data_IF_720754546250
#
_entry.id   IF_720754546250
#
_cell.length_a   1.000
_cell.length_b   1.000
_cell.length_c   1.000
_cell.angle_alpha   90.00
_cell.angle_beta   90.00
_cell.angle_gamma   90.00
#
_symmetry.space_group_name_H-M   'P 1'
#
loop_
_entity.id
_entity.type
_entity.pdbx_description
1 polymer ?
#
# COMPACT_ATOMS: atom_id res chain seq x y z
N UNK A 1 -13.36 76.77 -50.91
CA UNK A 1 -12.87 76.61 -50.20
C UNK A 1 -13.80 75.95 -48.78
N UNK A 2 -13.70 74.22 -48.82
CA UNK A 2 -14.29 73.36 -47.50
C UNK A 2 -14.67 72.13 -48.00
N UNK A 3 -14.34 71.17 -48.28
CA UNK A 3 -14.39 70.57 -48.37
C UNK A 3 -14.65 69.34 -46.87
N UNK A 4 -16.26 68.71 -47.21
CA UNK A 4 -16.44 68.30 -45.54
C UNK A 4 -16.74 67.10 -45.59
N UNK A 5 -15.84 66.14 -45.70
CA UNK A 5 -15.40 64.85 -45.74
C UNK A 5 -16.22 64.21 -44.45
N UNK A 6 -17.64 63.46 -44.59
CA UNK A 6 -18.33 62.55 -43.76
C UNK A 6 -17.61 61.07 -43.15
N UNK A 7 -17.17 61.10 -42.18
CA UNK A 7 -16.58 59.68 -42.14
C UNK A 7 -17.30 59.10 -41.65
N UNK A 8 -17.39 57.59 -42.82
CA UNK A 8 -18.18 56.56 -42.67
C UNK A 8 -18.04 56.13 -40.64
N UNK A 9 -19.78 55.28 -40.43
CA UNK A 9 -19.92 54.95 -39.42
C UNK A 9 -18.61 53.19 -39.62
N UNK A 10 -17.66 52.83 -38.62
CA UNK A 10 -17.54 51.94 -38.69
C UNK A 10 -18.61 50.53 -38.02
N UNK A 11 -18.70 49.28 -38.46
CA UNK A 11 -19.76 48.54 -38.17
C UNK A 11 -19.42 47.72 -37.29
N UNK A 12 -20.27 47.89 -35.96
CA UNK A 12 -19.88 47.00 -34.75
C UNK A 12 -19.08 45.55 -34.61
N UNK A 13 -19.62 45.32 -35.53
CA UNK A 13 -19.63 43.25 -35.85
C UNK A 13 -18.19 43.08 -36.48
N UNK A 14 -17.54 43.86 -37.29
CA UNK A 14 -15.79 44.24 -36.94
C UNK A 14 -15.01 43.96 -35.71
N UNK A 15 -15.98 45.54 -34.59
CA UNK A 15 -15.45 45.25 -33.25
C UNK A 15 -15.41 44.27 -32.68
N UNK A 16 -16.70 43.39 -32.50
CA UNK A 16 -16.77 42.26 -31.49
C UNK A 16 -16.05 41.29 -32.31
N UNK A 17 -15.73 41.00 -33.51
CA UNK A 17 -14.85 40.18 -34.13
C UNK A 17 -13.50 40.07 -33.64
N UNK A 18 -12.84 41.54 -33.25
CA UNK A 18 -11.51 41.65 -33.13
C UNK A 18 -11.37 41.32 -31.46
N UNK A 19 -12.60 41.85 -31.10
CA UNK A 19 -12.76 41.22 -29.62
C UNK A 19 -12.95 40.12 -28.75
N UNK A 20 -13.69 38.96 -30.01
CA UNK A 20 -13.30 37.67 -29.93
C UNK A 20 -12.04 37.53 -29.91
N UNK A 21 -11.27 37.31 -31.15
CA UNK A 21 -9.56 36.90 -31.14
C UNK A 21 -9.03 37.20 -29.91
N UNK A 22 -9.06 38.47 -29.67
CA UNK A 22 -7.92 39.10 -28.46
C UNK A 22 -8.74 37.85 -27.30
N UNK A 23 -9.74 37.49 -26.72
CA UNK A 23 -10.28 36.98 -25.83
C UNK A 23 -9.49 35.74 -25.80
N UNK A 24 -9.91 34.82 -27.16
CA UNK A 24 -9.05 33.99 -27.90
C UNK A 24 -7.67 33.27 -27.46
N UNK A 25 -6.62 34.68 -27.99
CA UNK A 25 -5.83 34.48 -28.44
C UNK A 25 -5.03 34.38 -26.46
N UNK A 26 -5.46 35.06 -25.44
CA UNK A 26 -5.46 35.42 -24.14
C UNK A 26 -5.86 33.93 -23.79
N UNK A 27 -6.60 33.38 -23.96
CA UNK A 27 -7.27 31.95 -23.29
C UNK A 27 -6.01 30.57 -23.76
N UNK A 28 -5.85 30.81 -24.78
CA UNK A 28 -5.14 29.79 -25.52
C UNK A 28 -3.22 29.99 -24.60
N UNK A 29 -2.83 31.04 -24.66
CA UNK A 29 -1.56 31.62 -24.03
C UNK A 29 -1.69 31.03 -22.56
N UNK A 30 -2.96 31.12 -21.50
CA UNK A 30 -3.27 30.85 -20.41
C UNK A 30 -3.48 29.30 -20.36
N UNK A 31 -3.57 28.91 -21.31
CA UNK A 31 -4.18 27.32 -21.70
C UNK A 31 -2.88 26.42 -21.74
N UNK A 32 -1.84 27.20 -22.80
CA UNK A 32 -0.49 26.95 -22.83
C UNK A 32 0.19 27.17 -21.39
N UNK A 33 0.25 28.15 -20.98
CA UNK A 33 0.78 28.29 -19.63
C UNK A 33 1.01 27.10 -18.49
N UNK A 34 -0.52 26.91 -18.36
CA UNK A 34 -1.27 26.04 -17.44
C UNK A 34 -0.26 24.50 -17.62
N UNK A 35 -0.51 24.83 -19.03
CA UNK A 35 -0.03 23.12 -19.36
C UNK A 35 1.12 22.73 -19.10
N UNK A 36 2.14 23.97 -18.87
CA UNK A 36 3.23 23.58 -18.85
C UNK A 36 3.78 23.45 -17.04
N UNK A 37 2.73 24.14 -16.94
CA UNK A 37 2.75 23.76 -14.90
C UNK A 37 2.40 22.61 -14.70
N UNK A 38 1.90 22.33 -15.20
CA UNK A 38 1.12 20.79 -14.80
C UNK A 38 2.18 20.05 -15.52
N UNK A 39 2.66 20.21 -16.35
CA UNK A 39 4.05 19.15 -17.08
C UNK A 39 5.21 19.11 -15.66
N UNK A 40 5.67 20.44 -15.82
CA UNK A 40 6.43 20.51 -14.43
C UNK A 40 6.20 19.55 -13.19
N UNK A 41 4.99 19.92 -13.23
CA UNK A 41 4.58 19.37 -11.64
C UNK A 41 4.28 18.03 -11.82
N UNK A 42 4.09 17.49 -12.97
CA UNK A 42 4.10 16.06 -13.05
C UNK A 42 5.09 15.16 -12.74
N UNK A 43 6.35 15.75 -13.94
CA UNK A 43 8.04 15.73 -14.16
C UNK A 43 8.40 15.63 -12.42
N UNK A 44 8.42 16.80 -11.77
CA UNK A 44 8.91 16.35 -10.55
C UNK A 44 8.26 15.49 -9.47
N UNK A 45 6.58 15.25 -9.82
CA UNK A 45 5.80 13.87 -9.05
C UNK A 45 6.87 12.90 -9.52
N UNK A 46 7.12 12.60 -10.58
CA UNK A 46 7.93 11.47 -11.20
C UNK A 46 9.45 11.45 -10.83
N UNK A 47 9.78 12.63 -10.45
CA UNK A 47 11.27 12.33 -10.17
C UNK A 47 11.63 12.62 -8.63
N UNK A 48 9.94 12.87 -7.71
CA UNK A 48 9.98 12.39 -6.38
C UNK A 48 9.38 11.11 -5.87
N UNK A 49 8.54 10.86 -6.66
CA UNK A 49 7.74 9.53 -6.31
C UNK A 49 6.80 8.46 -7.94
N UNK A 50 7.70 9.06 -8.44
CA UNK A 50 7.83 7.88 -9.92
C UNK A 50 8.96 6.46 -9.77
N UNK A 51 8.29 5.70 -8.40
CA UNK A 51 9.26 4.89 -7.96
C UNK A 51 9.88 3.74 -8.86
N UNK A 52 10.59 3.52 -8.28
CA UNK A 52 11.89 2.20 -9.36
C UNK A 52 10.60 1.66 -10.31
N UNK A 53 10.89 1.56 -11.66
CA UNK A 53 10.29 0.47 -12.05
C UNK A 53 10.10 -1.00 -11.64
N UNK A 54 8.98 -1.50 -11.32
CA UNK A 54 9.25 -2.77 -10.88
C UNK A 54 9.31 -3.59 -11.93
N UNK A 55 10.18 -4.06 -12.65
CA UNK A 55 10.66 -4.78 -13.65
C UNK A 55 11.10 -6.04 -12.45
N UNK A 56 10.52 -7.43 -12.94
CA UNK A 56 10.24 -8.56 -12.65
C UNK A 56 11.69 -9.09 -13.00
N UNK A 57 12.83 -9.40 -12.18
CA UNK A 57 14.27 -9.65 -12.11
C UNK A 57 14.65 -11.12 -12.67
N UNK A 58 13.36 -12.04 -11.83
CA UNK A 58 13.43 -13.17 -12.20
C UNK A 58 11.94 -14.12 -11.60
N UNK A 59 11.47 -14.87 -12.45
CA UNK A 59 10.86 -16.32 -12.05
C UNK A 59 11.30 -17.35 -11.64
N UNK A 60 11.29 -17.84 -10.19
CA UNK A 60 11.67 -18.78 -9.72
C UNK A 60 10.54 -19.53 -8.62
N UNK A 61 11.02 -21.33 -8.81
CA UNK A 61 9.38 -22.04 -8.05
C UNK A 61 10.81 -22.69 -7.25
N UNK A 62 10.26 -21.51 -5.85
CA UNK A 62 10.74 -22.18 -4.60
C UNK A 62 10.23 -24.31 -4.47
N UNK A 63 11.29 -25.33 -3.99
CA UNK A 63 10.66 -26.83 -4.24
C UNK A 63 10.61 -26.74 -2.85
N UNK A 64 9.50 -27.30 -1.99
CA UNK A 64 9.33 -27.90 -0.84
C UNK A 64 9.13 -29.08 -0.72
N UNK A 65 9.48 -29.84 0.43
CA UNK A 65 9.52 -31.20 0.51
C UNK A 65 8.70 -31.96 0.70
N UNK A 66 7.42 -30.89 1.19
CA UNK A 66 5.78 -31.34 1.50
C UNK A 66 5.06 -30.63 0.76
N UNK A 67 3.70 -31.01 0.45
CA UNK A 67 2.33 -30.29 -0.33
C UNK A 67 1.96 -28.76 0.94
N UNK A 68 2.30 -28.06 0.79
CA UNK A 68 2.36 -26.85 1.22
C UNK A 68 1.43 -25.66 0.15
N UNK A 69 1.21 -25.24 1.08
CA UNK A 69 0.45 -23.51 0.93
C UNK A 69 1.04 -22.16 0.83
N UNK A 70 1.96 -21.77 -0.05
CA UNK A 70 2.54 -20.44 0.34
C UNK A 70 1.29 -19.52 1.19
N UNK A 71 2.32 -18.71 2.16
CA UNK A 71 1.35 -17.83 2.88
C UNK A 71 1.54 -16.84 2.74
N UNK A 72 3.06 -16.73 2.99
CA UNK A 72 3.84 -14.85 2.91
C UNK A 72 5.33 -15.34 2.78
N UNK A 73 5.84 -13.75 2.90
CA UNK A 73 7.35 -13.71 2.31
C UNK A 73 7.69 -12.42 2.69
N UNK A 74 8.95 -12.10 3.43
CA UNK A 74 9.63 -11.14 4.34
C UNK A 74 10.67 -11.27 3.92
N UNK A 75 11.63 -9.96 3.52
CA UNK A 75 12.89 -10.23 3.79
C UNK A 75 13.50 -9.57 4.85
N UNK A 76 14.77 -10.35 5.37
CA UNK A 76 15.09 -10.04 6.79
C UNK A 76 16.84 -10.25 7.03
N UNK A 77 17.64 -8.83 6.73
CA UNK A 77 18.95 -8.99 6.78
C UNK A 77 19.83 -9.50 5.43
N UNK A 78 19.45 -8.92 4.55
CA UNK A 78 20.06 -9.29 2.76
C UNK A 78 18.71 -10.71 2.36
N UNK A 79 18.21 -12.10 3.37
CA UNK A 79 17.71 -12.86 3.07
C UNK A 79 16.27 -12.70 3.04
N UNK A 80 15.51 -13.88 2.64
CA UNK A 80 14.18 -14.05 2.32
C UNK A 80 13.67 -14.84 3.21
N UNK A 81 12.99 -15.23 4.12
CA UNK A 81 11.94 -15.82 4.67
C UNK A 81 10.89 -16.14 4.62
N UNK A 82 10.36 -17.13 3.63
CA UNK A 82 9.33 -17.65 2.99
C UNK A 82 8.66 -18.74 4.40
N UNK A 83 7.43 -17.90 4.47
CA UNK A 83 6.16 -19.16 5.37
C UNK A 83 5.24 -19.77 4.77
N UNK A 84 5.45 -20.98 4.90
CA UNK A 84 4.16 -22.18 4.45
C UNK A 84 2.95 -22.59 5.60
N UNK A 85 2.02 -23.53 4.93
CA UNK A 85 1.33 -24.40 6.02
C UNK A 85 1.55 -25.91 4.76
N UNK A 86 1.92 -26.35 5.91
CA UNK A 86 1.88 -27.85 5.30
C UNK A 86 0.36 -28.29 5.73
N UNK A 87 0.15 -29.07 5.34
CA UNK A 87 -1.11 -30.04 5.30
C UNK A 87 -0.51 -31.49 5.71
N UNK A 88 -0.16 -31.89 7.31
CA UNK A 88 0.06 -32.99 7.53
C UNK A 88 -1.00 -34.33 7.28
N UNK A 89 -0.19 -35.46 6.66
CA UNK A 89 -1.61 -36.41 6.12
C UNK A 89 -1.35 -37.01 7.82
N UNK A 90 -0.06 -37.87 7.87
CA UNK A 90 0.16 -38.72 9.19
C UNK A 90 1.50 -38.11 10.13
N UNK A 91 2.18 -37.30 9.78
CA UNK A 91 2.86 -36.71 10.87
C UNK A 91 2.46 -36.16 12.18
N UNK A 92 3.27 -36.21 13.20
CA UNK A 92 2.20 -35.79 14.51
C UNK A 92 2.83 -34.61 14.98
N UNK A 93 4.00 -34.07 14.33
CA UNK A 93 4.32 -33.02 14.77
C UNK A 93 5.60 -32.13 13.66
N UNK A 94 5.21 -30.77 14.00
CA UNK A 94 5.47 -30.16 12.83
C UNK A 94 6.90 -29.19 13.17
N UNK A 95 8.23 -29.44 12.64
CA UNK A 95 9.04 -28.46 12.85
C UNK A 95 8.97 -27.12 12.24
N UNK A 96 10.64 -26.53 12.60
CA UNK A 96 10.46 -25.26 12.03
C UNK A 96 10.84 -25.21 10.82
N UNK A 97 11.42 -26.26 10.30
CA UNK A 97 11.52 -26.21 8.81
C UNK A 97 10.57 -26.46 7.81
N UNK A 98 9.35 -26.77 8.47
CA UNK A 98 7.97 -27.64 8.02
C UNK A 98 7.02 -25.83 7.70
N UNK A 99 7.67 -25.20 8.06
CA UNK A 99 7.05 -23.75 8.56
C UNK A 99 7.55 -22.46 7.82
N UNK A 100 8.88 -22.60 8.05
CA UNK A 100 9.44 -21.65 7.30
C UNK A 100 10.92 -22.40 6.83
N UNK A 101 10.96 -21.42 5.75
CA UNK A 101 12.47 -21.49 4.33
C UNK A 101 12.92 -20.65 4.69
N UNK A 102 14.14 -20.10 4.45
CA UNK A 102 15.55 -19.26 4.44
C UNK A 102 16.12 -19.58 3.20
N UNK A 103 15.63 -18.25 2.53
CA UNK A 103 16.61 -18.22 1.10
C UNK A 103 17.34 -17.16 0.99
N UNK A 104 18.26 -17.12 0.05
CA UNK A 104 19.25 -16.15 -0.31
C UNK A 104 18.92 -15.71 -1.64
N UNK A 105 18.39 -14.33 -1.80
CA UNK A 105 18.92 -13.74 -3.44
C UNK A 105 19.89 -13.83 -4.14
N UNK A 106 20.74 -14.41 -4.75
CA UNK A 106 21.71 -14.04 -5.63
C UNK A 106 21.18 -13.40 -7.28
N UNK A 107 22.25 -12.02 -7.06
CA UNK A 107 21.44 -11.27 -8.41
C UNK A 107 22.35 -11.37 -9.47
N UNK A 108 23.20 -12.35 -9.56
CA UNK A 108 24.09 -12.60 -10.60
C UNK A 108 23.48 -13.47 -11.33
N UNK A 109 22.22 -14.80 -10.65
CA UNK A 109 21.86 -15.78 -11.37
C UNK A 109 20.26 -15.90 -11.22
N UNK A 110 19.98 -14.90 -10.87
CA UNK A 110 18.52 -14.98 -10.61
C UNK A 110 17.80 -16.16 -10.10
N UNK A 111 18.87 -16.48 -9.07
CA UNK A 111 18.61 -18.04 -8.60
C UNK A 111 18.68 -17.85 -6.35
N UNK A 112 17.14 -18.06 -6.48
CA UNK A 112 17.06 -18.19 -4.86
C UNK A 112 17.69 -19.62 -4.39
N UNK A 113 19.03 -19.22 -3.64
CA UNK A 113 19.72 -20.58 -3.02
C UNK A 113 18.68 -20.74 -1.83
N UNK A 114 18.59 -21.95 -1.07
CA UNK A 114 18.21 -22.23 0.37
C UNK A 114 19.40 -21.70 1.04
N UNK A 115 19.25 -21.07 1.86
CA UNK A 115 19.63 -20.50 2.74
C UNK A 115 19.87 -21.34 4.68
N UNK A 116 21.24 -21.01 4.92
CA UNK A 116 21.43 -22.23 6.33
C UNK A 116 20.69 -21.59 7.54
N UNK A 117 19.74 -21.59 8.67
CA UNK A 117 19.30 -20.83 9.41
C UNK A 117 20.36 -19.99 10.32
N UNK A 118 21.88 -20.86 9.84
CA UNK A 118 22.90 -20.00 11.17
C UNK A 118 22.88 -18.38 9.83
N UNK A 119 22.93 -18.45 8.97
CA UNK A 119 23.03 -17.02 8.26
C UNK A 119 22.23 -16.02 8.29
N UNK A 120 21.67 -16.65 9.11
CA UNK A 120 20.03 -15.13 10.20
C UNK A 120 20.35 -15.72 11.72
N UNK A 121 21.23 -15.49 12.34
CA UNK A 121 21.55 -16.10 13.89
C UNK A 121 20.31 -15.12 15.03
N UNK A 122 19.54 -15.97 15.57
CA UNK A 122 18.38 -15.49 15.99
C UNK A 122 17.15 -15.43 15.52
N UNK A 123 17.24 -15.55 14.35
CA UNK A 123 15.45 -15.91 13.35
C UNK A 123 14.99 -16.94 13.81
N UNK A 124 15.82 -18.35 13.81
CA UNK A 124 14.77 -19.41 13.51
C UNK A 124 15.45 -20.62 14.31
N UNK A 125 17.08 -19.81 15.12
CA UNK A 125 17.82 -21.11 15.88
C UNK A 125 17.63 -20.55 17.43
N UNK A 126 16.79 -19.50 17.54
CA UNK A 126 16.98 -18.67 18.67
C UNK A 126 16.13 -20.05 19.99
N UNK A 127 16.82 -19.89 21.13
CA UNK A 127 16.52 -21.18 21.90
C UNK A 127 15.06 -20.76 22.49
N UNK A 128 14.67 -19.71 22.85
CA UNK A 128 13.33 -19.36 23.34
C UNK A 128 12.30 -19.44 21.96
N UNK A 129 13.13 -19.13 20.62
CA UNK A 129 11.76 -19.56 20.16
C UNK A 129 10.86 -20.59 19.87
N UNK A 130 12.68 -21.63 19.82
CA UNK A 130 12.05 -23.12 19.68
C UNK A 130 11.03 -24.00 20.31
N UNK A 131 11.73 -23.32 21.93
CA UNK A 131 10.55 -23.42 22.98
C UNK A 131 9.24 -22.90 23.10
N UNK A 132 8.72 -21.62 22.22
CA UNK A 132 7.79 -20.90 22.55
C UNK A 132 6.62 -21.88 21.13
N UNK A 133 7.47 -22.24 19.65
CA UNK A 133 6.97 -22.40 18.47
C UNK A 133 6.63 -24.07 19.05
N UNK A 134 7.74 -24.73 19.73
CA UNK A 134 6.91 -26.01 20.18
C UNK A 134 6.09 -26.44 21.02
N UNK A 135 5.53 -25.84 21.51
CA UNK A 135 4.76 -24.97 22.65
C UNK A 135 3.11 -25.03 21.87
N UNK A 136 3.49 -23.67 21.30
CA UNK A 136 2.55 -23.55 20.25
C UNK A 136 1.80 -24.32 19.45
N UNK A 137 2.68 -25.62 18.70
CA UNK A 137 2.17 -26.82 17.74
C UNK A 137 1.79 -27.80 18.71
N UNK A 138 2.37 -27.74 20.27
CA UNK A 138 1.71 -28.92 20.71
C UNK A 138 0.18 -28.50 21.46
N UNK A 139 -0.12 -27.93 21.94
CA UNK A 139 -1.06 -26.94 22.74
C UNK A 139 -1.68 -26.47 21.69
N UNK A 140 -1.72 -25.96 20.31
CA UNK A 140 -3.09 -25.90 19.44
C UNK A 140 -2.78 -26.62 17.90
N UNK A 141 -3.44 -27.63 17.77
CA UNK A 141 -3.15 -28.07 16.93
C UNK A 141 -3.74 -28.00 15.25
N UNK A 142 -4.89 -26.58 15.62
CA UNK A 142 -4.92 -25.84 14.34
C UNK A 142 -4.31 -25.20 14.14
N UNK A 143 -3.20 -24.77 14.90
CA UNK A 143 -1.73 -23.74 14.58
C UNK A 143 -1.82 -23.41 12.78
N UNK A 144 -2.11 -22.28 11.95
CA UNK A 144 -1.20 -22.10 10.75
C UNK A 144 -0.65 -20.97 10.79
N UNK A 145 0.14 -20.65 9.87
CA UNK A 145 0.82 -19.17 9.67
C UNK A 145 -0.54 -18.30 9.37
N UNK A 146 -0.80 -17.13 9.78
CA UNK A 146 -1.37 -16.05 8.59
C UNK A 146 -0.55 -15.12 8.11
N UNK A 147 0.37 -14.32 8.50
CA UNK A 147 0.84 -13.50 7.89
C UNK A 147 2.65 -13.28 8.59
N UNK A 148 3.22 -12.94 7.63
CA UNK A 148 4.72 -12.25 8.19
C UNK A 148 4.70 -10.97 7.64
N UNK A 149 4.94 -10.16 8.78
CA UNK A 149 5.34 -8.41 8.70
C UNK A 149 6.39 -8.21 8.73
N UNK A 150 7.13 -6.80 8.10
CA UNK A 150 7.86 -6.38 8.24
C UNK A 150 7.57 -5.13 9.02
N UNK A 151 7.33 -4.61 10.31
CA UNK A 151 7.80 -3.49 10.98
C UNK A 151 9.19 -2.82 11.13
N UNK A 152 9.05 -1.63 11.26
CA UNK A 152 10.69 -0.46 10.73
C UNK A 152 11.61 -1.63 11.87
N UNK A 153 11.20 -1.68 13.18
CA UNK A 153 12.21 -2.50 13.90
C UNK A 153 11.86 -4.02 14.27
N UNK A 154 10.81 -4.25 13.91
CA UNK A 154 10.51 -5.83 14.33
C UNK A 154 9.89 -6.39 13.09
N UNK A 155 9.84 -7.61 13.32
CA UNK A 155 9.02 -8.54 12.47
C UNK A 155 7.94 -9.26 13.61
N UNK A 156 6.99 -9.31 13.08
CA UNK A 156 5.86 -10.17 13.68
C UNK A 156 5.69 -11.14 13.29
N UNK A 157 5.26 -12.28 13.22
CA UNK A 157 4.41 -13.63 12.54
C UNK A 157 3.60 -14.08 13.37
N UNK A 158 2.68 -14.12 12.69
CA UNK A 158 0.88 -13.64 13.13
C UNK A 158 0.34 -15.34 12.66
N UNK A 159 0.22 -16.26 13.90
CA UNK A 159 0.17 -17.90 13.60
C UNK A 159 -1.42 -17.80 14.42
N UNK A 160 -2.75 -18.37 13.84
CA UNK A 160 -3.70 -18.39 14.02
C UNK A 160 -3.89 -19.85 14.76
N UNK A 161 -4.46 -20.11 16.18
CA UNK A 161 -4.52 -20.95 16.91
C UNK A 161 -5.61 -21.63 17.34
N UNK A 162 -6.87 -21.09 16.85
CA UNK A 162 -8.21 -21.80 16.86
C UNK A 162 -9.18 -21.07 15.68
N UNK A 163 -10.17 -21.48 15.77
CA UNK A 163 -11.17 -21.40 14.83
C UNK A 163 -12.12 -19.84 14.45
N UNK A 164 -11.98 -19.05 15.42
CA UNK A 164 -11.96 -17.74 15.10
C UNK A 164 -10.90 -16.57 14.96
N UNK A 165 -10.95 -15.77 14.08
CA UNK A 165 -9.74 -15.11 13.54
C UNK A 165 -9.28 -13.68 14.17
N UNK A 166 -9.82 -14.08 15.43
CA UNK A 166 -9.06 -13.53 17.04
C UNK A 166 -8.39 -14.30 17.54
N UNK A 167 -8.34 -15.58 17.35
CA UNK A 167 -7.90 -16.71 18.25
C UNK A 167 -6.37 -16.54 17.32
N UNK A 168 -5.48 -15.61 18.32
CA UNK A 168 -4.20 -15.79 17.38
C UNK A 168 -2.93 -15.63 18.60
N UNK A 169 -1.68 -15.92 17.86
CA UNK A 169 -0.79 -15.78 18.66
C UNK A 169 0.55 -15.01 17.45
N UNK A 170 1.38 -14.13 18.23
CA UNK A 170 2.29 -13.54 17.64
C UNK A 170 3.96 -13.55 18.39
N UNK A 171 4.55 -14.45 17.20
CA UNK A 171 5.72 -14.33 17.06
C UNK A 171 6.25 -13.06 17.24
N UNK A 172 7.43 -12.73 17.89
CA UNK A 172 8.34 -11.34 17.64
C UNK A 172 9.54 -11.51 17.50
N UNK A 173 10.07 -10.87 16.43
CA UNK A 173 11.62 -10.25 16.60
C UNK A 173 12.02 -8.83 16.61
N UNK A 174 13.08 -8.63 17.11
CA UNK A 174 13.73 -7.70 16.70
C UNK A 174 14.24 -7.31 15.51
N UNK A 175 14.34 -6.22 14.65
CA UNK A 175 15.62 -6.45 13.51
C UNK A 175 16.50 -5.35 14.20
N UNK A 176 17.42 -5.46 13.91
CA UNK A 176 18.27 -4.25 14.08
C UNK A 176 18.86 -3.31 12.85
N UNK A 177 19.46 -2.02 13.00
CA UNK A 177 19.45 -1.52 11.76
C UNK A 177 20.72 -2.14 10.72
N UNK A 178 21.27 -2.91 11.17
CA UNK A 178 22.51 -4.03 10.53
C UNK A 178 22.11 -5.37 9.94
N UNK A 179 20.97 -5.33 10.24
CA UNK A 179 19.90 -6.34 9.71
C UNK A 179 20.22 -7.50 10.72
N UNK A 180 20.86 -7.53 12.05
CA UNK A 180 20.48 -8.47 12.95
C UNK A 180 19.04 -8.87 13.55
N UNK A 181 19.14 -9.76 13.86
CA UNK A 181 17.68 -10.44 14.32
C UNK A 181 17.92 -11.23 15.49
N UNK A 182 16.62 -10.79 16.64
CA UNK A 182 16.95 -11.02 17.94
C UNK A 182 15.52 -11.71 18.36
N UNK A 183 14.69 -12.90 18.79
CA UNK A 183 13.45 -12.89 18.89
C UNK A 183 13.42 -12.35 20.64
N UNK A 184 12.10 -12.14 20.58
CA UNK A 184 11.30 -11.07 21.36
C UNK A 184 10.54 -12.22 22.55
N UNK A 185 10.03 -12.64 22.00
CA UNK A 185 8.38 -13.21 22.91
C UNK A 185 7.12 -13.74 22.08
N UNK A 186 6.79 -14.76 22.38
CA UNK A 186 5.15 -15.17 21.72
C UNK A 186 3.70 -14.29 21.90
N UNK A 187 4.36 -12.96 22.71
CA UNK A 187 3.10 -12.36 23.23
C UNK A 187 2.66 -10.81 22.40
N UNK A 188 2.61 -11.10 21.37
CA UNK A 188 2.40 -9.93 19.89
C UNK A 188 1.38 -9.64 19.69
N UNK A 189 -0.08 -10.32 20.13
CA UNK A 189 -1.24 -9.98 19.64
C UNK A 189 -1.79 -8.46 20.07
N UNK A 190 -1.22 -7.53 21.15
CA UNK A 190 -1.15 -6.01 21.08
C UNK A 190 -0.70 -5.32 20.33
N UNK A 191 0.21 -5.93 19.27
CA UNK A 191 0.66 -5.27 18.15
C UNK A 191 0.22 -5.58 16.61
N UNK A 192 -0.49 -6.70 16.88
CA UNK A 192 -1.19 -7.01 15.64
C UNK A 192 -2.32 -6.16 15.41
N UNK A 193 -1.99 -4.63 15.36
CA UNK A 193 -2.89 -3.87 15.02
C UNK A 193 -2.68 -3.42 13.43
N UNK A 194 -3.74 -3.76 12.76
CA UNK A 194 -4.36 -3.47 11.35
C UNK A 194 -3.91 -1.84 11.14
N UNK A 195 -3.18 -1.19 10.00
CA UNK A 195 -3.13 0.35 9.75
C UNK A 195 -4.47 0.91 9.26
N UNK A 196 -5.20 1.73 9.80
CA UNK A 196 -6.47 2.43 9.49
C UNK A 196 -6.10 2.02 8.04
N UNK A 197 -7.33 1.99 7.10
CA UNK A 197 -7.01 1.46 5.80
C UNK A 197 -7.37 2.67 4.96
N UNK A 198 -7.45 3.74 5.52
CA UNK A 198 -7.75 4.88 4.68
C UNK A 198 -7.27 5.77 5.62
N UNK A 199 -6.43 6.78 4.82
CA UNK A 199 -5.61 8.16 5.28
C UNK A 199 -6.65 9.22 5.69
N UNK A 200 -7.86 8.87 5.76
CA UNK A 200 -9.13 9.94 6.12
C UNK A 200 -9.85 9.57 7.30
N UNK A 201 -10.52 9.94 8.14
CA UNK A 201 -11.58 9.82 9.24
C UNK A 201 -13.20 9.95 8.20
N UNK A 202 -13.90 8.70 8.23
CA UNK A 202 -15.51 9.08 8.07
C UNK A 202 -15.98 9.76 8.62
N UNK A 203 -16.50 10.51 8.27
CA UNK A 203 -17.99 11.59 9.10
C UNK A 203 -18.72 11.14 8.43
N UNK A 204 -19.65 10.35 10.05
CA UNK A 204 -21.29 9.35 9.64
C UNK A 204 -21.52 10.99 8.87
N UNK A 205 -22.52 10.54 7.73
CA UNK A 205 -23.73 11.35 7.18
C UNK A 205 -24.57 11.56 8.11
N UNK A 206 -24.99 12.81 8.48
CA UNK A 206 -26.18 13.33 8.97
C UNK A 206 -27.68 13.63 8.30
N UNK A 207 -28.76 13.96 8.76
CA UNK A 207 -29.81 14.08 7.95
C UNK A 207 -29.60 15.90 7.59
N UNK A 208 -28.74 16.44 7.91
CA UNK A 208 -28.53 18.25 7.11
C UNK A 208 -26.90 17.93 6.22
N UNK A 209 -26.71 16.36 6.14
CA UNK A 209 -25.76 16.58 4.69
C UNK A 209 -26.98 15.92 3.30
N UNK A 210 -27.94 16.06 4.07
CA UNK A 210 -28.93 15.89 2.19
C UNK A 210 -29.01 16.79 1.57
N UNK A 211 -29.13 17.00 0.37
CA UNK A 211 -28.93 17.80 -0.81
C UNK A 211 -30.31 17.16 -1.63
N UNK A 212 -31.40 18.01 -1.51
CA UNK A 212 -32.42 17.19 -2.39
C UNK A 212 -31.88 18.01 -3.39
N UNK A 213 -32.52 16.50 -4.57
CA UNK A 213 -32.27 16.71 -5.99
C UNK A 213 -32.94 17.83 -6.61
N UNK A 214 -32.29 18.67 -7.45
CA UNK A 214 -33.39 20.04 -8.75
C UNK A 214 -34.30 19.15 -8.98
N UNK A 215 -34.71 18.13 -9.41
CA UNK A 215 -35.88 17.80 -10.14
C UNK A 215 -37.42 17.04 -8.44
N UNK A 216 -37.86 17.29 -9.16
CA UNK A 216 -39.44 16.30 -8.77
C UNK A 216 -39.02 15.25 -9.43
N UNK A 217 -38.94 14.06 -8.28
CA UNK A 217 -39.02 12.63 -9.18
C UNK A 217 -38.36 12.12 -7.82
N UNK A 218 -39.11 10.75 -8.08
CA UNK A 218 -38.51 9.41 -6.40
C UNK A 218 -37.61 8.93 -6.67
N UNK A 219 -36.79 9.11 -5.24
CA UNK A 219 -35.49 9.01 -4.69
C UNK A 219 -34.18 9.84 -5.21
N UNK A 220 -33.50 10.26 -3.26
CA UNK A 220 -32.75 10.78 -3.21
C UNK A 220 -31.65 9.54 -3.10
N UNK A 221 -30.53 9.74 -4.04
CA UNK A 221 -29.12 9.32 -4.30
C UNK A 221 -28.36 9.91 -3.03
N UNK A 222 -28.32 9.59 -1.89
CA UNK A 222 -27.31 9.95 -0.58
C UNK A 222 -25.71 9.71 -1.27
N UNK A 223 -25.24 10.88 -1.72
CA UNK A 223 -23.60 10.58 -1.62
C UNK A 223 -23.00 10.92 -0.62
N UNK A 224 -22.65 9.97 0.06
CA UNK A 224 -21.05 9.74 1.02
C UNK A 224 -20.22 10.75 0.31
N UNK A 225 -19.61 12.01 0.60
CA UNK A 225 -18.50 12.45 0.36
C UNK A 225 -17.07 12.44 1.18
N UNK A 226 -15.70 12.09 0.74
CA UNK A 226 -14.70 12.20 1.87
C UNK A 226 -14.36 13.41 2.32
N UNK A 227 -13.91 13.56 3.36
CA UNK A 227 -13.70 15.38 3.89
C UNK A 227 -12.19 15.14 4.06
N UNK A 228 -11.36 15.78 2.78
CA UNK A 228 -9.68 15.82 3.17
C UNK A 228 -9.79 16.39 4.00
N UNK A 229 -9.39 16.67 5.37
CA UNK A 229 -8.87 17.52 6.51
C UNK A 229 -7.73 17.91 6.16
N UNK A 230 -7.66 19.55 5.70
CA UNK A 230 -6.27 19.91 5.15
C UNK A 230 -6.65 21.28 3.91
N UNK A 231 -7.72 21.37 3.49
CA UNK A 231 -7.83 22.64 2.37
C UNK A 231 -9.14 23.06 3.13
N UNK A 232 -8.44 24.21 3.36
CA UNK A 232 -9.12 25.58 3.96
C UNK A 232 -9.93 25.95 2.33
N UNK A 233 -11.06 25.28 2.13
CA UNK A 233 -12.09 26.32 0.92
C UNK A 233 -12.56 27.40 0.84
N UNK A 234 -12.90 28.76 0.61
CA UNK A 234 -13.16 29.55 0.51
C UNK A 234 -13.75 28.91 -0.95
N UNK A 235 -14.86 29.80 -1.86
CA UNK A 235 -15.85 29.68 -2.96
C UNK A 235 -17.00 28.36 -2.44
N UNK A 236 -17.77 29.23 -1.95
CA UNK A 236 -19.15 29.29 -3.25
C UNK A 236 -20.03 30.15 -2.91
N UNK A 237 -19.51 31.30 -3.67
CA UNK A 237 -21.18 32.49 -3.48
C UNK A 237 -21.38 31.66 -5.37
N UNK A 238 -22.80 31.77 -5.48
CA UNK A 238 -23.60 31.76 -6.44
C UNK A 238 -24.72 30.90 -6.47
#
# INVERSE_FOLDING_TARGET
MTDGATEDPKDPTELDAGTYEVLRARLSEQAAELARRAEGLNTRRLEVFGGAELRLSGTERVRTEHNCVPRDIVSVGGLVLFGYNVYFGLKPETAVGDVFSLHRFDRDGDAFAGADPGEAPGLLDHPQFLRDFAELYRYYRETRLLQLRRLDDKLPAVFQTGPRTEDIRVLRWRIGTGGEVGYIDNRGERDHVFPPQQDFAWTEATRDDHVPGARPGPEPLCRCAPTVTGLETPWCRG
#
